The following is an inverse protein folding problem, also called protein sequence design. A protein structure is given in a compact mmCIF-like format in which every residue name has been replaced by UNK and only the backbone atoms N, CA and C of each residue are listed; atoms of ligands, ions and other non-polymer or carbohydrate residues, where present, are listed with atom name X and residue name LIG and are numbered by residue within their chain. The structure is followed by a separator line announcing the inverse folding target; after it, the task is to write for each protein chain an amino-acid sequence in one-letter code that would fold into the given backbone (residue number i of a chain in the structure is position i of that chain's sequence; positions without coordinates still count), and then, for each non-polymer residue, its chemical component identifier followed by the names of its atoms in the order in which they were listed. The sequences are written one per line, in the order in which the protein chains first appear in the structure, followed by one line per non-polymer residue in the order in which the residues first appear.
data_IF_307186487601
#
_entry.id   IF_307186487601
#
_cell.length_a   1.000
_cell.length_b   1.000
_cell.length_c   1.000
_cell.angle_alpha   90.00
_cell.angle_beta   90.00
_cell.angle_gamma   90.00
#
_symmetry.space_group_name_H-M   'P 1'
#
loop_
_entity.id
_entity.type
_entity.pdbx_description
1 polymer ?
#
# COMPACT_ATOMS: atom_id res chain seq x y z
N UNK A 1 -14.26 -11.36 -16.19
CA UNK A 1 -13.24 -10.99 -15.22
C UNK A 1 -12.06 -10.24 -15.80
N UNK A 2 -11.18 -10.61 -16.67
CA UNK A 2 -10.18 -9.79 -17.30
C UNK A 2 -10.68 -8.18 -17.51
N UNK A 3 -11.96 -8.02 -17.68
CA UNK A 3 -12.32 -6.33 -18.14
C UNK A 3 -12.69 -5.75 -16.96
N UNK A 4 -13.02 -6.30 -16.38
CA UNK A 4 -12.98 -5.53 -14.78
C UNK A 4 -12.14 -5.31 -14.16
N UNK A 5 -10.43 -6.31 -13.73
CA UNK A 5 -9.55 -6.11 -13.99
C UNK A 5 -8.95 -4.75 -14.30
N UNK A 6 -9.14 -4.34 -15.52
CA UNK A 6 -8.40 -3.60 -16.64
C UNK A 6 -9.02 -2.06 -16.62
N UNK A 7 -10.49 -1.86 -16.10
CA UNK A 7 -11.35 -1.29 -15.36
C UNK A 7 -11.15 -0.52 -14.39
N UNK A 8 -10.64 -1.52 -13.61
CA UNK A 8 -10.07 -0.96 -12.11
C UNK A 8 -8.92 0.09 -11.75
N UNK A 9 -7.99 -0.51 -12.49
CA UNK A 9 -6.94 0.09 -12.61
C UNK A 9 -6.74 1.12 -13.56
N UNK A 10 -7.23 1.36 -14.42
CA UNK A 10 -7.97 3.04 -15.06
C UNK A 10 -7.88 3.76 -14.47
N UNK A 11 -9.35 3.23 -13.46
CA UNK A 11 -9.94 3.82 -12.37
C UNK A 11 -8.98 4.90 -10.99
N UNK A 12 -7.83 3.60 -10.53
CA UNK A 12 -7.04 4.38 -9.90
C UNK A 12 -5.52 5.22 -10.33
N UNK A 13 -5.89 4.99 -11.60
CA UNK A 13 -4.66 5.86 -11.76
C UNK A 13 -5.27 7.47 -12.73
N UNK A 14 -6.19 7.40 -12.83
CA UNK A 14 -7.09 8.66 -13.61
C UNK A 14 -7.70 9.35 -12.31
N UNK A 15 -7.79 8.76 -11.44
CA UNK A 15 -8.71 9.76 -10.65
C UNK A 15 -7.17 10.84 -9.53
N UNK A 16 -6.48 10.67 -9.74
CA UNK A 16 -5.14 10.94 -8.77
C UNK A 16 -4.21 11.89 -9.63
N UNK A 17 -4.31 11.89 -10.88
CA UNK A 17 -3.41 12.93 -11.71
C UNK A 17 -3.84 14.27 -11.52
N UNK A 18 -4.13 15.01 -10.61
CA UNK A 18 -5.14 16.65 -10.50
C UNK A 18 -4.28 17.12 -9.44
N UNK A 19 -2.91 16.62 -8.82
CA UNK A 19 -2.21 17.22 -7.79
C UNK A 19 -0.81 17.38 -8.31
N UNK A 20 -0.30 18.09 -8.36
CA UNK A 20 1.02 18.50 -8.69
C UNK A 20 1.78 18.98 -10.05
N UNK A 21 2.05 20.38 -9.88
CA UNK A 21 2.96 21.19 -11.15
C UNK A 21 4.09 20.41 -11.25
N UNK A 22 4.63 20.30 -12.64
CA UNK A 22 5.41 19.79 -12.73
C UNK A 22 6.66 20.48 -12.90
N UNK A 23 8.01 20.62 -12.28
CA UNK A 23 8.90 21.52 -12.59
C UNK A 23 10.24 21.19 -13.28
N UNK A 24 10.65 21.17 -14.09
CA UNK A 24 11.60 21.42 -14.95
C UNK A 24 12.92 20.30 -14.63
N UNK A 25 12.98 19.73 -15.71
CA UNK A 25 14.19 18.93 -16.62
C UNK A 25 15.46 19.06 -16.26
N UNK A 26 15.59 17.92 -16.24
CA UNK A 26 17.88 17.74 -16.47
C UNK A 26 17.72 17.36 -17.43
N UNK A 27 18.65 17.91 -18.12
CA UNK A 27 19.32 17.29 -19.21
C UNK A 27 20.61 16.94 -18.86
N UNK A 28 20.70 15.09 -18.79
CA UNK A 28 21.60 14.93 -18.50
C UNK A 28 22.02 13.25 -19.76
N UNK A 29 23.20 13.06 -19.58
CA UNK A 29 23.84 11.57 -20.81
C UNK A 29 22.30 10.52 -20.20
N UNK A 30 22.21 10.04 -21.10
CA UNK A 30 21.34 8.50 -21.70
C UNK A 30 21.62 7.91 -20.75
N UNK A 31 21.15 7.41 -19.47
CA UNK A 31 21.95 6.24 -18.68
C UNK A 31 21.71 4.87 -19.91
N UNK A 32 22.62 3.80 -19.52
CA UNK A 32 22.20 2.87 -20.67
C UNK A 32 21.54 1.92 -20.13
N UNK A 33 20.95 2.43 -19.10
CA UNK A 33 20.01 1.56 -17.88
C UNK A 33 18.30 1.82 -18.62
N UNK A 34 17.45 1.03 -19.12
CA UNK A 34 16.19 1.09 -19.02
C UNK A 34 15.70 0.55 -17.53
N UNK A 35 14.85 1.71 -16.75
CA UNK A 35 14.01 1.67 -15.97
C UNK A 35 13.21 0.36 -16.10
N UNK A 36 12.21 0.15 -17.38
CA UNK A 36 11.39 -0.39 -17.60
C UNK A 36 11.82 -1.84 -18.31
N UNK A 37 12.80 -2.37 -18.52
CA UNK A 37 13.33 -3.53 -19.05
C UNK A 37 13.70 -4.49 -17.77
N UNK A 38 14.19 -3.40 -16.70
CA UNK A 38 14.81 -3.69 -15.47
C UNK A 38 13.36 -4.44 -14.81
N UNK A 39 12.47 -3.49 -14.59
CA UNK A 39 11.08 -3.83 -13.83
C UNK A 39 10.59 -4.86 -14.63
N UNK A 40 10.27 -4.86 -16.09
CA UNK A 40 9.84 -6.49 -16.58
C UNK A 40 10.47 -7.82 -16.45
N UNK A 41 12.29 -7.49 -15.72
CA UNK A 41 12.85 -8.83 -15.43
C UNK A 41 12.41 -9.66 -14.61
N UNK A 42 12.09 -8.46 -13.31
CA UNK A 42 11.68 -8.55 -12.22
C UNK A 42 10.45 -9.37 -12.26
N UNK A 43 9.38 -8.96 -12.83
CA UNK A 43 8.11 -9.31 -13.14
C UNK A 43 7.83 -10.54 -14.34
N UNK A 44 9.05 -11.34 -14.81
CA UNK A 44 8.90 -11.76 -15.89
C UNK A 44 8.64 -13.09 -15.70
N UNK A 45 7.09 -13.82 -16.34
CA UNK A 45 6.95 -15.43 -16.13
C UNK A 45 8.29 -16.28 -16.23
N UNK A 46 8.14 -16.91 -14.94
CA UNK A 46 9.07 -17.99 -14.60
C UNK A 46 10.25 -17.64 -13.60
N UNK A 47 10.19 -15.98 -13.47
CA UNK A 47 11.45 -15.28 -12.62
C UNK A 47 11.46 -16.05 -11.56
N UNK A 48 12.48 -16.63 -10.73
CA UNK A 48 12.20 -17.24 -9.21
C UNK A 48 11.68 -16.28 -8.38
N UNK A 49 10.54 -16.19 -7.60
CA UNK A 49 9.95 -14.94 -6.19
C UNK A 49 11.35 -14.55 -5.79
N UNK A 50 11.47 -13.20 -5.38
CA UNK A 50 12.66 -12.71 -4.79
C UNK A 50 12.33 -13.18 -3.10
N UNK A 51 13.52 -13.37 -2.43
CA UNK A 51 13.83 -13.57 -1.24
C UNK A 51 13.66 -11.79 -0.40
N UNK A 52 12.72 -11.99 0.79
CA UNK A 52 12.52 -10.65 1.71
C UNK A 52 14.15 -10.69 2.32
N UNK A 53 14.37 -9.63 2.01
CA UNK A 53 16.10 -9.26 2.30
C UNK A 53 16.07 -7.37 3.49
N UNK A 54 17.36 -7.42 3.81
CA UNK A 54 18.16 -5.97 4.23
C UNK A 54 17.21 -4.82 3.23
N UNK A 55 17.76 -5.31 2.35
CA UNK A 55 17.51 -4.21 1.41
C UNK A 55 16.13 -4.04 0.87
N UNK A 56 14.87 -4.98 1.07
CA UNK A 56 13.44 -4.51 0.69
C UNK A 56 13.01 -3.92 2.12
N UNK A 57 13.35 -4.15 2.66
CA UNK A 57 13.14 -3.54 4.27
C UNK A 57 13.42 -2.54 4.63
N UNK A 58 14.56 -2.08 4.41
CA UNK A 58 15.06 -0.72 4.20
C UNK A 58 14.59 0.23 3.25
N UNK A 59 14.30 -0.64 1.85
CA UNK A 59 13.24 0.58 1.28
C UNK A 59 11.31 0.38 1.58
N UNK A 60 11.00 -0.66 2.18
CA UNK A 60 9.53 -0.73 2.84
C UNK A 60 9.56 -0.25 4.11
N UNK A 61 10.32 -0.07 5.09
CA UNK A 61 10.20 1.19 6.33
C UNK A 61 10.56 2.55 5.61
N UNK A 62 10.52 3.00 4.32
CA UNK A 62 10.84 4.41 4.21
C UNK A 62 9.19 4.51 3.17
N UNK A 63 8.43 3.71 3.42
CA UNK A 63 7.10 3.65 2.08
C UNK A 63 6.13 4.48 1.95
N UNK A 64 5.50 5.36 1.60
CA UNK A 64 3.84 6.01 1.74
C UNK A 64 3.14 5.50 1.85
N UNK A 65 1.85 5.57 2.49
CA UNK A 65 0.70 4.87 2.65
C UNK A 65 -0.08 6.53 2.56
N UNK A 66 -1.08 6.01 1.11
CA UNK A 66 -2.02 6.80 1.07
C UNK A 66 -3.20 6.58 0.95
N UNK A 67 -4.22 7.00 1.13
CA UNK A 67 -5.98 6.82 0.94
C UNK A 67 -5.92 6.68 -0.54
N UNK A 68 -6.31 5.39 -0.73
CA UNK A 68 -6.94 4.87 -2.16
C UNK A 68 -8.70 5.41 -2.16
N UNK A 69 -9.11 6.54 -2.82
CA UNK A 69 -10.32 7.21 -2.60
C UNK A 69 -11.70 6.32 -3.93
N UNK A 70 -11.20 4.68 -3.59
CA UNK A 70 -11.86 4.01 -4.95
C UNK A 70 -13.10 3.70 -4.01
N UNK A 71 -14.83 4.07 -4.07
CA UNK A 71 -15.79 3.13 -3.50
C UNK A 71 -15.71 3.32 -1.86
N UNK A 72 -15.65 2.91 -0.91
CA UNK A 72 -15.32 2.64 0.82
C UNK A 72 -13.98 2.77 0.90
N UNK A 73 -12.73 3.27 -0.20
CA UNK A 73 -11.72 3.43 0.23
C UNK A 73 -10.68 2.36 0.85
N UNK A 74 -9.31 2.32 0.90
CA UNK A 74 -8.21 1.71 1.49
C UNK A 74 -7.09 2.13 1.48
N UNK A 75 -6.27 1.32 2.37
CA UNK A 75 -4.86 1.89 1.81
C UNK A 75 -4.07 1.51 1.23
N UNK A 76 -3.69 2.22 0.11
CA UNK A 76 -1.90 1.85 -0.69
C UNK A 76 -1.10 2.40 -0.34
N UNK A 77 0.10 1.78 -0.88
CA UNK A 77 1.20 2.53 -1.12
C UNK A 77 1.27 3.62 -2.46
N UNK A 78 1.44 4.64 -2.65
CA UNK A 78 1.92 5.79 -3.17
C UNK A 78 2.77 5.18 -4.39
N UNK A 79 1.90 4.63 -5.63
CA UNK A 79 2.53 4.33 -6.29
C UNK A 79 3.43 5.54 -7.35
N UNK A 80 3.74 6.31 -7.43
CA UNK A 80 4.36 7.33 -8.12
C UNK A 80 5.53 8.27 -6.89
N UNK A 81 5.41 8.25 -6.19
CA UNK A 81 6.31 8.38 -5.20
C UNK A 81 6.33 7.99 -3.96
N UNK A 82 7.00 6.36 -3.91
CA UNK A 82 6.64 5.48 -2.95
C UNK A 82 7.74 5.67 -1.97
N UNK A 83 8.85 6.46 -1.75
CA UNK A 83 9.51 6.52 -0.43
C UNK A 83 9.36 7.72 -0.28
N UNK A 84 9.19 8.24 0.64
CA UNK A 84 8.98 9.34 1.56
C UNK A 84 10.34 10.15 1.40
N UNK A 85 9.40 11.93 1.39
CA UNK A 85 10.12 12.50 1.12
C UNK A 85 11.16 12.74 -0.72
N UNK A 86 11.17 11.73 -1.63
CA UNK A 86 11.79 11.38 -2.67
C UNK A 86 11.32 12.77 -3.65
N UNK A 87 12.31 13.53 -3.99
CA UNK A 87 11.80 14.09 -5.38
C UNK A 87 12.12 13.17 -6.79
N UNK A 88 13.48 12.09 -6.24
CA UNK A 88 13.61 11.58 -6.80
C UNK A 88 13.68 10.00 -6.65
N UNK A 89 12.73 9.19 -7.15
CA UNK A 89 12.42 8.09 -6.51
C UNK A 89 13.94 6.59 -6.32
N UNK A 90 14.36 7.18 -7.28
CA UNK A 90 15.74 5.91 -7.71
C UNK A 90 17.16 6.66 -6.77
N UNK A 91 17.18 7.85 -6.81
CA UNK A 91 18.22 8.11 -6.20
C UNK A 91 18.05 8.17 -4.53
N UNK A 92 16.52 8.46 -4.00
CA UNK A 92 16.20 7.91 -2.82
C UNK A 92 16.79 6.67 -2.41
N UNK A 93 15.64 5.79 -3.32
CA UNK A 93 16.20 4.40 -3.44
C UNK A 93 17.51 3.70 -3.11
N UNK A 94 18.43 4.66 -4.27
CA UNK A 94 20.45 4.42 -3.65
C UNK A 94 20.58 4.95 -2.52
N UNK A 95 19.96 6.09 -1.74
CA UNK A 95 20.64 6.59 -0.76
C UNK A 95 20.27 5.46 0.35
N UNK A 96 18.79 4.91 0.07
CA UNK A 96 18.76 3.90 1.54
C UNK A 96 19.16 2.74 1.21
N UNK A 97 19.47 1.70 0.43
CA UNK A 97 20.10 0.94 0.15
C UNK A 97 21.94 1.35 0.29
N UNK A 98 22.36 2.57 0.87
CA UNK A 98 23.55 2.68 0.90
C UNK A 98 24.69 2.08 -0.86
N UNK A 99 23.53 2.55 -1.98
CA UNK A 99 24.21 2.02 -3.31
C UNK A 99 24.59 3.05 -4.13
N UNK A 100 25.36 2.95 -4.91
CA UNK A 100 25.60 3.42 -6.09
C UNK A 100 25.31 2.79 -7.74
N UNK A 101 24.60 1.80 -7.29
CA UNK A 101 24.00 1.09 -8.74
C UNK A 101 22.51 1.19 -8.95
N UNK A 102 22.44 1.87 -10.06
CA UNK A 102 20.63 2.44 -10.08
C UNK A 102 20.13 1.49 -10.59
N UNK A 103 20.51 0.29 -11.23
CA UNK A 103 19.93 -1.27 -11.91
C UNK A 103 19.54 -1.73 -10.49
N UNK A 104 20.71 -1.69 -9.74
CA UNK A 104 19.97 -2.50 -8.82
C UNK A 104 19.27 -1.82 -7.21
N UNK A 105 19.33 -0.57 -7.64
CA UNK A 105 18.04 0.13 -6.50
C UNK A 105 16.59 0.15 -7.27
N UNK A 106 16.57 0.27 -8.71
CA UNK A 106 15.16 -0.42 -9.42
C UNK A 106 14.12 -1.54 -9.49
N UNK A 107 15.43 -2.75 -9.66
CA UNK A 107 15.07 -3.85 -9.27
C UNK A 107 14.70 -4.12 -8.12
N UNK A 108 15.44 -3.70 -6.83
CA UNK A 108 15.67 -3.88 -5.25
C UNK A 108 13.91 -3.76 -5.19
N UNK A 109 13.31 -1.85 -5.36
CA UNK A 109 11.93 -1.48 -5.06
C UNK A 109 10.52 -1.89 -6.24
N UNK A 110 11.54 -2.74 -7.72
CA UNK A 110 10.28 -3.25 -8.13
C UNK A 110 10.25 -4.79 -7.33
N UNK A 111 11.45 -5.52 -6.08
CA UNK A 111 10.79 -6.60 -6.26
C UNK A 111 10.55 -6.39 -4.76
N UNK A 112 10.01 -4.94 -3.85
CA UNK A 112 9.20 -5.06 -2.87
C UNK A 112 7.64 -4.92 -3.34
N UNK A 113 7.41 -4.69 -4.80
CA UNK A 113 6.36 -5.13 -5.23
C UNK A 113 5.57 -6.61 -4.98
N UNK A 114 6.69 -7.73 -4.78
CA UNK A 114 6.39 -9.33 -5.11
C UNK A 114 6.33 -9.32 -3.69
N UNK A 115 7.26 -8.80 -2.68
CA UNK A 115 7.17 -9.34 -1.17
C UNK A 115 6.52 -8.66 -0.12
N UNK A 116 5.88 -7.45 -0.36
CA UNK A 116 5.40 -6.50 0.25
C UNK A 116 3.49 -7.21 0.88
N UNK A 117 3.14 -7.84 0.09
CA UNK A 117 2.24 -9.11 0.94
C UNK A 117 1.74 -9.77 1.54
N UNK A 118 3.11 -10.66 1.20
CA UNK A 118 4.08 -11.65 2.26
C UNK A 118 4.06 -11.34 3.51
N UNK A 119 4.83 -10.14 3.52
CA UNK A 119 5.55 -9.41 4.62
C UNK A 119 4.07 -8.71 5.28
N UNK A 120 3.48 -8.22 5.21
CA UNK A 120 2.05 -7.63 5.73
C UNK A 120 1.99 -8.87 6.36
N UNK A 121 1.18 -10.12 5.51
CA UNK A 121 0.75 -11.06 5.78
C UNK A 121 1.33 -12.11 7.62
N UNK A 122 2.92 -12.47 7.20
CA UNK A 122 3.54 -13.15 7.89
C UNK A 122 4.32 -12.27 9.28
N UNK A 123 4.38 -11.09 9.29
CA UNK A 123 5.89 -10.18 9.94
C UNK A 123 4.87 -10.04 11.22
N UNK A 124 4.78 -9.34 12.03
CA UNK A 124 4.66 -9.13 13.96
C UNK A 124 5.17 -7.72 14.22
N UNK A 125 4.09 -6.78 14.71
CA UNK A 125 3.90 -5.50 15.28
C UNK A 125 3.06 -6.04 16.59
N UNK A 126 4.14 -5.87 17.29
CA UNK A 126 3.33 -5.57 18.82
C UNK A 126 2.21 -4.64 19.43
N UNK A 127 1.46 -4.83 19.80
CA UNK A 127 0.35 -3.47 20.18
C UNK A 127 1.17 -2.44 21.04
N UNK A 128 0.96 -1.37 20.47
CA UNK A 128 1.30 0.13 21.05
C UNK A 128 1.45 0.84 20.24
N UNK A 129 2.28 2.15 21.09
CA UNK A 129 1.88 4.03 20.78
C UNK A 129 3.65 3.73 19.85
N UNK A 130 3.16 3.92 18.56
CA UNK A 130 4.27 4.00 17.36
C UNK A 130 4.50 5.41 16.34
N UNK A 131 5.56 5.91 16.93
CA UNK A 131 5.54 7.37 15.64
C UNK A 131 5.58 7.15 14.62
N UNK A 132 5.01 7.79 13.51
CA UNK A 132 5.20 7.93 12.39
C UNK A 132 5.89 9.33 11.90
N UNK A 133 6.78 8.52 10.98
CA UNK A 133 7.81 9.30 10.80
C UNK A 133 7.56 10.51 10.31
N UNK A 134 8.19 11.64 10.48
CA UNK A 134 8.03 13.58 10.14
C UNK A 134 7.37 13.70 8.47
N UNK A 135 7.99 12.86 7.97
CA UNK A 135 8.06 13.17 6.48
C UNK A 135 6.65 12.31 5.70
N UNK A 136 5.82 11.63 6.00
CA UNK A 136 4.77 11.41 6.02
C UNK A 136 3.61 11.89 6.73
N UNK A 137 4.10 12.44 7.87
CA UNK A 137 2.86 12.98 8.84
C UNK A 137 1.87 13.81 8.06
N UNK A 138 1.78 14.09 6.95
CA UNK A 138 0.67 15.14 6.64
C UNK A 138 -0.08 14.62 5.60
N UNK A 139 -0.17 12.96 5.48
CA UNK A 139 -0.68 12.30 5.44
C UNK A 139 -1.60 11.66 6.27
N UNK A 140 -1.81 12.21 7.47
CA UNK A 140 -2.62 11.46 8.27
C UNK A 140 -3.17 12.82 9.62
N UNK A 141 -3.56 13.91 8.77
CA UNK A 141 -3.69 15.14 9.59
C UNK A 141 -5.39 15.07 9.68
N UNK A 142 -5.93 13.80 9.27
CA UNK A 142 -7.41 13.84 9.27
C UNK A 142 -7.33 13.41 10.80
N UNK A 143 -8.48 13.57 11.20
CA UNK A 143 -8.55 13.37 12.88
C UNK A 143 -9.39 12.00 12.99
N UNK A 144 -9.59 11.23 11.76
CA UNK A 144 -10.04 9.56 11.65
C UNK A 144 -8.86 9.15 11.22
N UNK A 145 -7.68 9.78 11.20
CA UNK A 145 -6.48 8.94 10.70
C UNK A 145 -6.20 7.89 12.20
N UNK A 146 -6.68 8.35 13.21
CA UNK A 146 -5.90 8.00 14.77
C UNK A 146 -4.51 8.25 15.21
N UNK A 147 -4.41 9.24 14.42
CA UNK A 147 -2.43 10.02 14.75
C UNK A 147 -3.07 11.40 15.34
N UNK A 148 -2.27 11.28 16.59
CA UNK A 148 -2.47 12.52 17.67
C UNK A 148 -1.58 13.66 16.77
N UNK A 149 -1.84 14.54 18.03
CA UNK A 149 -1.14 15.73 17.69
C UNK A 149 0.50 15.59 18.00
N UNK A 150 0.91 14.87 18.15
CA UNK A 150 2.44 14.66 18.24
C UNK A 150 3.02 13.72 17.38
N UNK A 151 1.90 13.04 16.55
CA UNK A 151 2.50 12.05 15.16
C UNK A 151 2.55 10.56 15.91
N UNK A 152 1.88 10.66 17.06
CA UNK A 152 1.70 8.86 17.17
C UNK A 152 0.55 8.30 17.12
N UNK A 153 0.59 6.54 16.60
CA UNK A 153 -0.37 6.15 16.54
C UNK A 153 -0.70 5.16 17.60
N UNK A 154 -2.13 4.62 18.11
CA UNK A 154 -2.19 3.16 18.92
C UNK A 154 -2.30 2.41 17.46
N UNK A 155 -1.05 1.63 17.61
CA UNK A 155 -1.47 0.64 16.73
C UNK A 155 -1.73 -0.94 17.91
N UNK A 156 -3.20 -1.47 17.48
CA UNK A 156 -4.00 -2.65 18.18
C UNK A 156 -3.82 -4.07 17.11
N UNK A 157 -4.31 -4.95 18.42
CA UNK A 157 -4.70 -6.09 17.62
C UNK A 157 -5.73 -5.90 16.54
N UNK A 158 -6.81 -5.44 16.42
CA UNK A 158 -7.73 -5.09 15.53
C UNK A 158 -7.32 -4.88 14.06
N UNK A 159 -5.88 -3.77 13.87
CA UNK A 159 -5.03 -3.26 13.10
C UNK A 159 -4.98 -4.11 12.32
N UNK A 160 -3.94 -5.72 13.09
CA UNK A 160 -2.96 -6.79 12.07
C UNK A 160 -4.21 -7.81 12.20
N UNK A 161 -5.07 -7.83 12.51
CA UNK A 161 -6.17 -8.50 12.58
C UNK A 161 -6.46 -8.52 10.88
N UNK A 162 -6.86 -7.16 10.68
CA UNK A 162 -7.32 -6.06 9.42
C UNK A 162 -6.89 -6.46 7.98
N UNK A 163 -5.47 -5.90 8.51
CA UNK A 163 -4.05 -6.24 7.80
C UNK A 163 -3.44 -7.26 7.11
N UNK A 164 -3.57 -8.59 8.20
CA UNK A 164 -3.48 -9.62 7.40
C UNK A 164 -4.77 -10.14 6.74
N UNK A 165 -5.93 -9.72 7.10
CA UNK A 165 -6.74 -10.18 6.36
C UNK A 165 -7.31 -9.57 4.74
N UNK A 166 -6.87 -8.35 4.74
CA UNK A 166 -6.75 -7.33 3.70
C UNK A 166 -6.67 -8.12 2.26
N UNK A 167 -7.33 -7.41 1.37
CA UNK A 167 -7.71 -7.87 0.01
C UNK A 167 -7.19 -7.25 -0.88
N UNK A 168 -5.77 -7.78 -1.02
CA UNK A 168 -4.82 -7.20 -2.11
C UNK A 168 -4.93 -7.73 -3.08
N UNK A 169 -4.41 -6.34 -4.62
CA UNK A 169 -4.47 -6.45 -5.61
C UNK A 169 -2.75 -6.20 -5.67
N UNK A 170 -2.22 -7.59 -6.73
CA UNK A 170 -1.18 -7.80 -6.89
C UNK A 170 -0.67 -7.52 -8.39
N UNK A 171 0.06 -6.32 -8.64
CA UNK A 171 0.71 -6.66 -10.09
C UNK A 171 1.64 -7.96 -10.44
N UNK A 172 0.72 -8.45 -11.27
CA UNK A 172 1.72 -9.29 -11.78
C UNK A 172 2.09 -9.18 -13.91
N UNK A 173 2.26 -9.93 -14.71
CA UNK A 173 2.75 -9.62 -15.86
C UNK A 173 1.55 -8.95 -16.71
N UNK A 174 0.43 -9.47 -16.62
CA UNK A 174 -0.62 -9.55 -17.36
C UNK A 174 -0.96 -8.11 -17.12
N UNK A 175 -0.87 -7.34 -16.26
CA UNK A 175 -1.37 -5.58 -15.97
C UNK A 175 0.16 -5.27 -15.91
N UNK A 176 1.29 -5.69 -16.02
CA UNK A 176 2.42 -4.49 -16.01
C UNK A 176 2.53 -3.79 -16.91
N UNK A 177 2.30 -4.11 -17.98
CA UNK A 177 2.41 -3.32 -19.40
C UNK A 177 1.12 -1.62 -18.96
N UNK A 178 0.20 -1.95 -18.78
CA UNK A 178 -0.77 -0.76 -18.29
C UNK A 178 0.22 -0.14 -17.32
N UNK A 179 0.69 -0.62 -16.61
CA UNK A 179 1.44 0.15 -14.83
C UNK A 179 2.38 0.82 -15.67
N UNK A 180 3.48 0.16 -16.65
CA UNK A 180 4.61 0.95 -17.08
C UNK A 180 4.02 1.90 -18.15
N UNK A 181 3.08 2.03 -18.67
CA UNK A 181 2.26 2.72 -19.74
C UNK A 181 2.01 4.20 -18.85
N UNK A 182 2.08 4.75 -18.05
CA UNK A 182 1.35 5.38 -16.92
C UNK A 182 2.64 7.02 -17.01
N UNK A 183 1.95 8.03 -17.18
CA UNK A 183 2.98 9.38 -17.15
C UNK A 183 2.36 10.16 -16.14
N UNK A 184 3.57 10.61 -15.41
CA UNK A 184 4.58 9.80 -14.84
C UNK A 184 4.73 8.45 -14.37
N UNK A 185 5.38 7.35 -14.54
CA UNK A 185 5.59 5.90 -14.82
C UNK A 185 5.29 5.64 -13.35
N UNK A 186 4.19 5.02 -12.76
CA UNK A 186 3.95 4.70 -11.89
C UNK A 186 4.90 3.27 -11.56
N UNK A 187 5.16 2.84 -10.33
CA UNK A 187 5.69 1.39 -9.51
C UNK A 187 4.83 0.50 -9.60
N UNK A 188 5.34 -0.77 -9.70
CA UNK A 188 4.19 -1.91 -10.26
C UNK A 188 4.08 -2.61 -8.10
N UNK A 189 3.54 -1.72 -7.47
CA UNK A 189 3.05 -1.95 -5.98
C UNK A 189 1.59 -2.62 -6.10
N UNK A 190 1.81 -3.37 -4.86
CA UNK A 190 0.35 -3.76 -4.66
C UNK A 190 -0.51 -2.34 -3.77
N UNK A 191 -2.03 -3.09 -4.12
CA UNK A 191 -2.59 -1.89 -3.30
C UNK A 191 -3.70 -2.96 -2.55
N UNK A 192 -4.54 -2.23 -1.50
CA UNK A 192 -6.01 -3.07 -0.79
C UNK A 192 -6.61 -2.58 -1.91
N UNK A 193 -8.15 -3.51 -2.20
CA UNK A 193 -8.96 -3.27 -3.27
C UNK A 193 -9.72 -2.24 -2.27
N UNK A 194 -10.16 -1.27 -2.87
CA UNK A 194 -10.87 -0.01 -2.45
C UNK A 194 -12.23 -0.25 -1.95
N UNK A 195 -13.03 -1.10 -3.14
CA UNK A 195 -14.19 -1.32 -3.10
C UNK A 195 -14.72 -2.61 -2.08
N UNK A 196 -13.80 -3.46 -1.74
CA UNK A 196 -14.13 -4.42 -0.69
C UNK A 196 -12.81 -5.07 0.07
N UNK A 197 -12.10 -4.19 0.78
CA UNK A 197 -10.89 -4.33 1.47
C UNK A 197 -10.75 -5.39 2.37
N UNK A 198 -11.64 -6.33 2.66
CA UNK A 198 -11.61 -7.25 3.92
C UNK A 198 -12.32 -8.65 3.50
N UNK A 199 -12.59 -8.47 2.01
CA UNK A 199 -13.58 -9.52 1.86
C UNK A 199 -14.76 -9.65 1.28
N UNK A 200 -16.22 -10.06 0.64
CA UNK A 200 -16.86 -9.48 -0.37
C UNK A 200 -18.01 -9.18 -0.46
N UNK A 201 -18.44 -8.50 0.95
CA UNK A 201 -19.30 -7.90 1.27
C UNK A 201 -19.23 -6.72 0.24
N UNK A 202 -19.96 -5.65 0.35
CA UNK A 202 -20.16 -4.83 -0.45
C UNK A 202 -20.23 -3.71 0.83
N UNK A 203 -20.97 -4.17 1.95
CA UNK A 203 -20.77 -3.26 3.36
C UNK A 203 -19.66 -4.13 4.05
N UNK A 204 -18.57 -3.17 3.85
CA UNK A 204 -16.95 -3.52 4.55
C UNK A 204 -17.01 -3.41 5.74
N UNK A 205 -18.06 -3.49 6.50
CA UNK A 205 -18.14 -3.73 7.96
C UNK A 205 -18.46 -4.85 8.41
N UNK A 206 -19.34 -5.53 7.71
CA UNK A 206 -19.57 -7.18 7.90
C UNK A 206 -18.32 -8.05 7.87
N UNK A 207 -17.69 -7.87 7.03
CA UNK A 207 -16.11 -8.72 6.38
C UNK A 207 -15.56 -8.10 7.95
N UNK A 208 -15.07 -6.75 8.05
CA UNK A 208 -14.29 -6.44 9.28
C UNK A 208 -15.00 -7.23 10.96
N UNK A 209 -16.27 -7.48 10.67
CA UNK A 209 -16.59 -7.68 12.24
C UNK A 209 -16.71 -9.36 12.14
N UNK A 210 -16.43 -9.92 11.29
CA UNK A 210 -16.22 -11.28 10.69
C UNK A 210 -14.64 -11.43 11.21
N UNK A 211 -13.99 -10.55 10.49
CA UNK A 211 -12.14 -10.81 10.90
C UNK A 211 -12.16 -10.82 12.19
N UNK A 212 -12.66 -9.52 13.10
CA UNK A 212 -12.93 -9.30 14.18
C UNK A 212 -12.90 -10.35 15.09
N UNK A 213 -13.95 -11.57 14.76
CA UNK A 213 -14.91 -12.36 15.43
C UNK A 213 -15.40 -12.14 16.51
N UNK A 214 -16.51 -10.75 15.93
CA UNK A 214 -17.61 -10.02 16.19
C UNK A 214 -18.42 -9.79 15.35
N UNK A 215 -19.07 -11.17 14.51
CA UNK A 215 -20.17 -11.14 13.55
C UNK A 215 -21.63 -10.20 14.09
N UNK A 216 -21.79 -9.87 12.75
CA UNK A 216 -23.61 -9.24 13.14
C UNK A 216 -24.43 -10.31 13.34
N UNK A 217 -25.16 -9.90 14.57
CA UNK A 217 -26.72 -10.81 14.43
C UNK A 217 -27.18 -11.12 13.12
N UNK A 218 -28.17 -12.01 12.65
CA UNK A 218 -29.06 -12.03 11.48
C UNK A 218 -30.08 -12.06 11.90
N UNK A 219 -30.81 -11.64 10.74
CA UNK A 219 -32.42 -11.50 10.72
C UNK A 219 -32.76 -13.22 10.40
N UNK A 220 -34.09 -13.69 10.29
CA UNK A 220 -34.56 -14.79 9.90
C UNK A 220 -34.31 -15.31 8.61
N UNK A 221 -34.11 -14.17 7.72
CA UNK A 221 -33.46 -14.31 6.79
C UNK A 221 -32.17 -14.24 6.11
N UNK A 222 -31.39 -14.23 7.08
CA UNK A 222 -29.65 -14.57 6.80
C UNK A 222 -29.19 -13.37 6.58
N UNK A 223 -30.10 -12.02 6.71
CA UNK A 223 -29.18 -10.66 6.78
C UNK A 223 -28.76 -10.01 7.67
N UNK A 224 -27.95 -9.37 7.93
CA UNK A 224 -27.72 -8.52 8.87
C UNK A 224 -28.55 -7.65 9.53
N UNK A 225 -28.44 -7.71 10.74
CA UNK A 225 -29.24 -6.62 11.66
C UNK A 225 -28.09 -5.68 11.98
N UNK A 226 -28.84 -4.17 11.21
CA UNK A 226 -28.27 -2.93 11.95
C UNK A 226 -28.09 -2.71 13.23
N UNK A 227 -26.53 -2.45 13.34
CA UNK A 227 -26.25 -2.05 14.80
C UNK A 227 -25.46 -0.54 14.42
N UNK A 228 -25.67 0.45 14.49
CA UNK A 228 -25.10 2.13 14.06
C UNK A 228 -23.55 2.21 15.11
N UNK A 229 -23.99 1.57 16.12
CA UNK A 229 -23.37 1.77 17.46
C UNK A 229 -21.68 0.85 16.66
N UNK A 230 -21.77 -0.40 16.28
CA UNK A 230 -20.92 -0.80 15.73
C UNK A 230 -20.75 -0.64 13.96
N UNK A 231 -20.95 0.23 13.72
CA UNK A 231 -21.34 0.25 12.36
C UNK A 231 -19.80 1.94 12.38
N UNK A 232 -20.77 2.26 13.24
CA UNK A 232 -19.34 3.68 13.11
C UNK A 232 -18.42 3.42 13.94
N UNK A 233 -18.43 2.54 14.96
CA UNK A 233 -16.62 2.17 15.49
C UNK A 233 -15.92 1.28 14.50
N UNK A 234 -16.76 0.68 13.61
CA UNK A 234 -15.60 0.18 12.14
C UNK A 234 -15.54 0.51 11.59
N UNK A 235 -16.38 2.05 10.92
CA UNK A 235 -15.98 2.87 10.04
C UNK A 235 -14.39 3.64 10.58
N UNK A 236 -14.63 4.07 11.88
CA UNK A 236 -13.49 4.89 12.69
C UNK A 236 -12.40 4.09 12.37
N UNK A 237 -12.75 2.29 12.64
CA UNK A 237 -11.37 1.61 12.62
C UNK A 237 -10.91 1.69 10.92
N UNK A 238 -11.59 1.77 10.01
CA UNK A 238 -11.21 1.46 8.46
C UNK A 238 -10.58 2.61 8.00
N UNK A 239 -10.85 4.19 9.04
CA UNK A 239 -9.61 5.16 8.65
C UNK A 239 -8.58 4.83 9.22
N UNK A 240 -8.38 4.52 10.30
CA UNK A 240 -7.34 4.23 10.88
C UNK A 240 -6.62 3.39 10.14
N UNK A 241 -6.93 2.51 9.35
CA UNK A 241 -6.05 1.62 8.47
C UNK A 241 -4.98 2.26 7.88
N UNK A 242 -5.05 3.19 7.24
CA UNK A 242 -3.87 3.95 6.96
C UNK A 242 -2.41 4.23 7.34
N UNK A 243 -2.87 4.82 8.67
CA UNK A 243 -1.73 5.18 9.80
C UNK A 243 -1.34 3.41 10.14
N UNK A 244 -2.45 2.85 10.69
CA UNK A 244 -1.85 1.22 10.60
C UNK A 244 -0.70 0.74 9.72
N UNK A 245 -1.29 0.65 8.28
CA UNK A 245 -0.10 -0.08 7.28
C UNK A 245 0.84 0.78 7.54
N UNK A 246 0.97 2.13 7.84
CA UNK A 246 2.17 3.02 7.57
C UNK A 246 3.44 2.62 8.68
N UNK A 247 2.58 2.61 10.51
CA UNK A 247 3.28 2.06 11.35
C UNK A 247 4.02 0.77 10.87
N UNK A 248 2.99 -0.35 10.63
CA UNK A 248 3.29 -1.68 10.08
C UNK A 248 4.29 -1.79 9.36
N UNK A 249 4.60 -1.07 8.31
CA UNK A 249 5.60 -0.79 7.59
C UNK A 249 7.13 -0.42 7.76
N UNK A 250 6.78 0.80 8.78
CA UNK A 250 8.15 1.19 9.77
C UNK A 250 8.49 0.43 10.48
N UNK A 251 7.70 -0.06 11.20
CA UNK A 251 8.17 -0.89 12.78
C UNK A 251 8.45 -2.53 13.06
N UNK A 252 7.27 -3.08 12.03
CA UNK A 252 7.41 -4.55 11.72
C UNK A 252 8.44 -5.38 11.70
N UNK A 253 8.80 -6.33 12.54
CA UNK A 253 9.51 -7.41 12.10
C UNK A 253 9.30 -8.86 11.20
N UNK A 254 10.07 -9.42 10.30
CA UNK A 254 9.87 -10.45 9.54
C UNK A 254 9.64 -11.65 10.44
N UNK A 255 8.76 -12.86 10.28
CA UNK A 255 8.87 -13.49 11.18
C UNK A 255 10.63 -14.57 11.34
#
# INVERSE_FOLDING_TARGET
MELRRRRALRAVVALMALGGGYGLIRRGMKSPFDRKDTIRSVFAPGAAPPRLSAAHLALMRNMQVMWLPIESGAPMIDVWRPLAGAQDVVAQAMTLLASRDEEAAVRTLAEVGLVLVDFVQQASLAPGRYAIAPQTRQHFADADSGVDGSGQFEFRREHRLLLQAAQWRVIDSDVLEEVLAEEPMAWPLPYIDGKRPYGENSYYQIDMADVLGTPYRRDAQGYAIVDHAKDASLEKLHFQMQAALQVFLQHATPA
#
